data_IF_206090553238
#
_entry.id   IF_206090553238
#
_cell.length_a   1.000
_cell.length_b   1.000
_cell.length_c   1.000
_cell.angle_alpha   90.00
_cell.angle_beta   90.00
_cell.angle_gamma   90.00
#
_symmetry.space_group_name_H-M   'P 1'
#
loop_
_entity.id
_entity.type
_entity.pdbx_description
1 polymer ?
#
# COMPACT_ATOMS: atom_id res chain seq x y z
N UNK A 1 -4.55 -3.26 -18.61
CA UNK A 1 -3.33 -3.94 -18.18
C UNK A 1 -3.85 -5.06 -17.69
N UNK A 2 -2.81 -5.87 -17.11
CA UNK A 2 -3.17 -7.23 -16.41
C UNK A 2 -2.21 -7.35 -15.40
N UNK A 3 -2.98 -8.17 -14.30
CA UNK A 3 -2.20 -8.14 -13.18
C UNK A 3 -3.26 -8.96 -11.94
N UNK A 4 -2.84 -9.32 -10.93
CA UNK A 4 -3.50 -10.14 -9.59
C UNK A 4 -4.34 -8.81 -9.32
N UNK A 5 -5.49 -9.41 -8.17
CA UNK A 5 -5.98 -7.83 -7.50
C UNK A 5 -5.72 -8.68 -5.92
N UNK A 6 -5.76 -7.76 -5.04
CA UNK A 6 -5.66 -7.45 -3.68
C UNK A 6 -6.90 -6.94 -3.48
N UNK A 7 -7.88 -7.89 -3.32
CA UNK A 7 -9.04 -7.13 -2.51
C UNK A 7 -8.55 -6.79 -1.40
N UNK A 8 -9.54 -5.74 -1.12
CA UNK A 8 -9.87 -5.52 0.57
C UNK A 8 -11.17 -4.69 0.63
N UNK A 9 -12.41 -5.39 0.89
CA UNK A 9 -13.80 -5.15 1.22
C UNK A 9 -13.58 -4.16 2.18
N UNK A 10 -12.72 -3.83 2.98
CA UNK A 10 -12.81 -3.10 4.11
C UNK A 10 -13.10 -1.20 3.64
N UNK A 11 -13.63 -0.53 3.65
CA UNK A 11 -14.09 0.70 3.58
C UNK A 11 -12.82 1.38 4.80
N UNK A 12 -12.46 2.86 3.84
CA UNK A 12 -11.49 3.78 5.17
C UNK A 12 -10.18 2.91 5.78
N UNK A 13 -9.44 2.14 4.88
CA UNK A 13 -8.28 2.10 4.75
C UNK A 13 -7.23 3.17 4.39
N UNK A 14 -6.94 3.84 5.71
CA UNK A 14 -5.81 5.20 5.78
C UNK A 14 -4.63 4.92 5.59
N UNK A 15 -4.12 6.48 5.26
CA UNK A 15 -2.72 6.20 5.17
C UNK A 15 -1.61 5.39 6.11
N UNK A 16 -1.75 5.51 7.41
CA UNK A 16 -1.31 5.20 8.34
C UNK A 16 -1.06 3.69 8.19
N UNK A 17 -2.17 3.02 7.58
CA UNK A 17 -2.85 1.54 7.46
C UNK A 17 -1.69 0.98 6.33
N UNK A 18 -2.21 1.61 5.48
CA UNK A 18 -1.18 1.51 4.01
C UNK A 18 0.38 1.81 4.40
N UNK A 19 1.12 2.95 5.07
CA UNK A 19 2.40 3.20 5.90
C UNK A 19 2.26 3.54 7.67
N UNK A 20 2.83 2.76 7.92
CA UNK A 20 3.21 3.32 9.17
C UNK A 20 3.71 4.28 9.62
N UNK A 21 3.40 5.45 10.86
CA UNK A 21 4.18 6.46 10.78
C UNK A 21 5.78 6.31 11.37
N UNK A 22 6.15 4.93 11.59
CA UNK A 22 7.91 4.85 11.94
C UNK A 22 8.49 4.47 10.80
N UNK A 23 8.27 4.67 9.73
CA UNK A 23 8.72 4.58 8.30
C UNK A 23 9.00 5.92 7.74
N UNK A 24 8.22 7.16 8.52
CA UNK A 24 8.47 8.39 7.88
C UNK A 24 9.13 9.04 7.20
N UNK A 25 10.16 8.32 8.13
CA UNK A 25 11.74 8.71 8.05
C UNK A 25 12.62 8.51 6.65
N UNK A 26 11.77 6.84 5.80
CA UNK A 26 12.72 6.81 4.62
C UNK A 26 11.68 7.42 3.49
N UNK A 27 12.90 7.31 2.67
CA UNK A 27 12.83 8.56 1.50
C UNK A 27 12.71 7.69 0.46
N UNK A 28 13.34 6.04 0.92
CA UNK A 28 14.03 5.06 -0.45
C UNK A 28 12.33 4.63 -0.59
N UNK A 29 12.20 4.66 -2.19
CA UNK A 29 10.58 3.73 -2.59
C UNK A 29 10.83 2.07 -1.85
N UNK A 30 11.79 1.35 -2.55
CA UNK A 30 12.62 0.30 -2.60
C UNK A 30 12.21 -0.33 -0.80
N UNK A 31 12.94 0.78 -0.09
CA UNK A 31 12.76 0.54 1.57
C UNK A 31 11.27 0.49 2.44
N UNK A 32 10.48 1.43 1.57
CA UNK A 32 8.77 1.44 1.77
C UNK A 32 8.33 0.51 1.44
N UNK A 33 8.64 -0.41 0.12
CA UNK A 33 7.89 -1.16 -0.11
C UNK A 33 7.76 -2.20 0.48
N UNK A 34 8.76 -2.63 1.30
CA UNK A 34 8.60 -3.51 2.13
C UNK A 34 7.69 -3.79 3.35
N UNK A 35 6.99 -2.69 3.73
CA UNK A 35 5.99 -2.13 4.58
C UNK A 35 5.16 -1.87 4.36
N UNK A 36 4.84 -1.83 2.91
CA UNK A 36 3.48 -1.87 2.52
C UNK A 36 2.16 -2.77 3.09
N UNK A 37 1.36 -1.92 3.75
CA UNK A 37 0.35 -2.52 3.95
C UNK A 37 0.24 -3.40 4.91
N UNK A 38 1.29 -3.41 6.03
CA UNK A 38 1.88 -4.46 7.04
C UNK A 38 1.19 -4.20 8.33
N UNK A 39 0.70 -3.36 8.95
CA UNK A 39 -0.32 -3.48 9.97
C UNK A 39 -1.35 -4.09 10.11
N UNK A 40 -2.07 -4.20 8.65
CA UNK A 40 -3.63 -4.74 8.04
C UNK A 40 -3.29 -6.15 7.45
N UNK A 41 -2.24 -6.39 6.72
CA UNK A 41 -2.18 -7.88 5.78
C UNK A 41 -0.53 -7.82 5.71
N UNK A 42 0.35 -8.44 7.03
CA UNK A 42 1.44 -8.67 6.99
C UNK A 42 2.17 -9.32 5.87
N UNK A 43 1.22 -10.40 4.88
CA UNK A 43 1.50 -10.85 3.83
C UNK A 43 1.48 -10.08 2.45
N UNK A 44 0.68 -9.37 2.15
CA UNK A 44 0.70 -8.76 1.23
C UNK A 44 2.01 -8.55 0.49
N UNK A 45 3.06 -7.64 1.16
CA UNK A 45 5.02 -8.16 0.53
C UNK A 45 4.98 -9.39 -0.69
N UNK A 46 4.86 -10.41 0.78
CA UNK A 46 5.08 -12.03 -0.14
C UNK A 46 4.20 -12.40 -1.17
N UNK A 47 2.76 -11.76 -1.47
CA UNK A 47 2.04 -11.79 -1.83
C UNK A 47 1.84 -11.43 -3.49
N UNK A 48 2.29 -10.20 -3.56
CA UNK A 48 2.18 -8.63 -4.44
C UNK A 48 3.40 -9.07 -5.58
N UNK A 49 2.92 -8.55 -6.87
CA UNK A 49 3.68 -8.83 -8.26
C UNK A 49 3.95 -7.38 -8.79
N UNK A 50 4.68 -6.96 -9.23
CA UNK A 50 5.06 -6.22 -10.26
C UNK A 50 3.78 -6.41 -11.09
N UNK A 51 2.73 -4.73 -11.33
CA UNK A 51 1.63 -4.92 -12.25
C UNK A 51 0.64 -5.61 -11.33
N UNK A 52 0.50 -5.81 -10.48
CA UNK A 52 -0.79 -5.75 -9.66
C UNK A 52 -1.36 -4.80 -9.12
N UNK A 53 -2.81 -5.21 -9.04
CA UNK A 53 -3.71 -4.31 -8.27
C UNK A 53 -4.50 -4.06 -7.08
N UNK A 54 -4.59 -3.22 -6.39
CA UNK A 54 -5.53 -2.92 -5.21
C UNK A 54 -6.67 -2.86 -5.54
N UNK A 55 -7.62 -3.88 -4.97
CA UNK A 55 -9.45 -2.91 -5.03
C UNK A 55 -9.84 -2.89 -3.76
N UNK A 56 -10.12 -1.75 -3.16
CA UNK A 56 -10.25 -1.34 -1.95
C UNK A 56 -12.18 -1.22 -1.58
N UNK A 57 -12.43 -1.20 -0.42
CA UNK A 57 -13.60 -0.37 -0.11
C UNK A 57 -13.85 1.25 -0.25
N UNK A 58 -14.57 1.82 0.38
CA UNK A 58 -14.99 3.53 -0.16
C UNK A 58 -13.61 4.22 0.65
N UNK A 59 -13.11 5.30 0.42
CA UNK A 59 -12.27 6.54 0.77
C UNK A 59 -11.26 5.76 1.04
N UNK A 60 -10.55 4.66 0.47
CA UNK A 60 -9.16 4.24 0.14
C UNK A 60 -8.35 5.15 0.36
N UNK A 61 -7.08 5.24 0.92
CA UNK A 61 -5.98 6.50 1.64
C UNK A 61 -6.45 8.01 1.86
N UNK A 62 -7.68 7.37 2.43
CA UNK A 62 -7.64 8.69 3.67
C UNK A 62 -7.00 9.14 4.93
N UNK A 63 -7.68 10.43 5.52
CA UNK A 63 -6.44 10.60 6.76
C UNK A 63 -5.16 11.56 6.55
N UNK A 64 -3.97 11.02 6.87
CA UNK A 64 -3.16 11.52 6.93
C UNK A 64 -2.62 11.96 5.88
N UNK A 65 -1.64 13.57 5.58
CA UNK A 65 -1.31 13.85 4.10
C UNK A 65 0.10 13.16 4.01
N UNK A 66 0.13 11.87 3.76
CA UNK A 66 1.48 10.88 3.60
C UNK A 66 2.19 10.49 1.79
N UNK A 67 3.05 11.26 0.97
CA UNK A 67 3.06 10.50 0.18
C UNK A 67 3.98 9.06 0.18
N UNK A 68 4.40 9.28 1.19
CA UNK A 68 5.24 7.64 1.89
C UNK A 68 4.10 6.60 1.56
N UNK A 69 2.76 7.22 1.45
CA UNK A 69 1.79 5.57 1.47
C UNK A 69 1.56 5.50 0.15
N UNK A 70 1.90 6.50 -1.00
CA UNK A 70 1.31 6.15 -2.40
C UNK A 70 3.45 5.42 -3.06
N UNK A 71 4.03 6.17 -2.49
CA UNK A 71 5.54 5.14 -2.68
C UNK A 71 5.50 4.34 -2.18
N UNK A 72 5.45 3.54 -1.15
CA UNK A 72 5.29 2.31 -0.42
C UNK A 72 4.07 1.27 -1.39
N UNK A 73 3.03 1.95 -1.88
CA UNK A 73 2.67 0.86 -2.77
C UNK A 73 3.05 0.97 -4.22
N UNK A 74 4.01 1.72 -4.71
CA UNK A 74 4.37 2.18 -6.10
C UNK A 74 5.89 1.25 -6.09
N UNK A 75 6.04 1.25 -5.09
CA UNK A 75 7.51 0.37 -4.35
C UNK A 75 7.36 -1.36 -4.86
N UNK A 76 6.12 -1.42 -4.06
CA UNK A 76 6.01 -2.73 -3.86
C UNK A 76 5.16 -3.75 -5.19
N UNK A 77 4.84 -2.31 -6.40
CA UNK A 77 5.04 -3.33 -7.59
C UNK A 77 3.09 -2.74 -8.12
N UNK A 78 2.21 -2.11 -6.88
CA UNK A 78 1.13 -2.17 -7.04
C UNK A 78 1.14 -0.62 -8.63
N UNK A 79 -0.33 -1.21 -9.48
CA UNK A 79 0.19 -0.54 -10.81
C UNK A 79 -0.75 0.19 -10.96
N UNK A 80 -2.54 0.13 -10.12
CA UNK A 80 -3.02 0.98 -9.57
C UNK A 80 -4.22 0.50 -8.54
N UNK A 81 -4.82 1.26 -7.52
CA UNK A 81 -5.70 1.27 -7.00
C UNK A 81 -7.13 1.68 -7.35
#
# INVERSE_FOLDING_TARGET
>A
MRGNVHLYQRSHINTDEIIPARYLTIHDEAALARHAMEDIDKDFVNRIKDGDFIVAGEDFGCGSSREHAVWALRGAGVRAV
#
